data_IF_882255126266
#
_entry.id   IF_882255126266
#
_cell.length_a   1.000
_cell.length_b   1.000
_cell.length_c   1.000
_cell.angle_alpha   90.00
_cell.angle_beta   90.00
_cell.angle_gamma   90.00
#
_symmetry.space_group_name_H-M   'P 1'
#
loop_
_entity.id
_entity.type
_entity.pdbx_description
1 polymer ?
#
# COMPACT_ATOMS: atom_id res chain seq x y z
N UNK A 1 -25.21 -14.60 2.49
CA UNK A 1 -25.94 -13.57 3.52
C UNK A 1 -24.52 -13.08 3.50
N UNK A 2 -25.22 -11.40 3.46
CA UNK A 2 -24.28 -10.45 3.00
C UNK A 2 -23.59 -10.10 4.64
N UNK A 3 -22.29 -10.20 4.83
CA UNK A 3 -21.54 -10.19 6.13
C UNK A 3 -21.36 -8.72 6.39
N UNK A 4 -22.11 -8.27 7.41
CA UNK A 4 -21.92 -6.79 7.96
C UNK A 4 -20.44 -6.93 7.84
N UNK A 5 -19.71 -5.13 7.57
CA UNK A 5 -18.37 -5.07 7.84
C UNK A 5 -18.55 -4.84 9.18
N UNK A 6 -17.36 -5.19 9.66
CA UNK A 6 -16.63 -4.96 10.93
C UNK A 6 -15.93 -4.25 10.58
N UNK A 7 -16.04 -3.25 12.02
CA UNK A 7 -15.01 -2.04 12.04
C UNK A 7 -14.81 -1.97 13.59
N UNK A 8 -13.68 -2.10 13.97
CA UNK A 8 -12.83 -1.76 15.02
C UNK A 8 -11.91 -0.77 15.35
N UNK A 9 -11.90 0.58 15.84
CA UNK A 9 -11.26 1.54 16.33
C UNK A 9 -10.62 1.32 17.40
N UNK A 10 -8.74 1.11 17.47
CA UNK A 10 -8.03 1.23 18.22
C UNK A 10 -7.10 2.66 18.69
N UNK A 11 -7.08 3.00 19.78
CA UNK A 11 -6.48 4.09 20.33
C UNK A 11 -5.40 3.97 21.05
N UNK A 12 -4.03 4.61 20.38
CA UNK A 12 -2.70 4.54 21.28
C UNK A 12 -2.86 5.42 22.23
N UNK A 13 -2.73 4.81 23.76
CA UNK A 13 -2.84 5.46 25.23
C UNK A 13 -1.45 5.68 25.49
N UNK A 14 -0.49 4.74 25.55
CA UNK A 14 0.90 4.96 25.90
C UNK A 14 2.28 4.59 24.31
N UNK A 15 2.35 5.24 24.57
CA UNK A 15 3.78 5.03 23.46
C UNK A 15 5.92 5.54 24.44
N UNK A 16 6.16 4.44 23.86
CA UNK A 16 7.57 4.23 24.60
C UNK A 16 8.44 4.37 23.74
N UNK A 17 9.07 5.35 22.80
CA UNK A 17 9.90 5.42 22.18
C UNK A 17 9.70 4.94 20.35
N UNK A 18 7.99 4.59 20.14
CA UNK A 18 7.93 4.48 18.73
C UNK A 18 8.29 5.66 17.71
N UNK A 19 9.34 5.13 16.66
CA UNK A 19 9.27 5.75 15.99
C UNK A 19 8.13 5.99 14.77
N UNK A 20 7.42 5.63 14.41
CA UNK A 20 6.18 5.31 13.92
C UNK A 20 4.98 6.17 13.85
N UNK A 21 4.60 5.97 15.79
CA UNK A 21 3.00 6.35 16.09
C UNK A 21 3.70 6.94 17.32
N UNK A 22 2.63 7.66 17.76
CA UNK A 22 2.40 8.58 19.11
C UNK A 22 1.48 8.57 19.64
N UNK A 23 1.48 8.83 20.93
CA UNK A 23 0.10 8.67 21.89
C UNK A 23 -1.34 9.74 21.24
N UNK A 24 -2.29 9.21 21.03
CA UNK A 24 -3.52 9.53 20.88
C UNK A 24 -3.54 9.07 19.03
N UNK A 25 -2.60 8.52 18.61
CA UNK A 25 -2.82 7.91 17.06
C UNK A 25 -3.81 6.79 17.46
N UNK A 26 -4.81 6.73 16.01
CA UNK A 26 -5.98 6.27 15.81
C UNK A 26 -5.75 4.92 15.06
N UNK A 27 -5.55 3.74 15.19
CA UNK A 27 -5.72 2.54 13.96
C UNK A 27 -6.74 1.89 14.18
N UNK A 28 -7.23 1.70 12.52
CA UNK A 28 -8.63 0.94 12.50
C UNK A 28 -8.40 -0.11 11.49
N UNK A 29 -9.40 -0.83 12.44
CA UNK A 29 -9.50 -2.45 11.98
C UNK A 29 -10.55 -2.64 11.06
N UNK A 30 -10.99 -3.34 10.07
CA UNK A 30 -11.84 -4.05 9.38
C UNK A 30 -11.71 -4.93 8.57
N UNK A 31 -12.56 -5.46 8.67
CA UNK A 31 -12.90 -7.27 7.96
C UNK A 31 -11.51 -7.71 7.24
N UNK A 32 -11.06 -7.18 6.35
CA UNK A 32 -9.42 -7.58 5.82
C UNK A 32 -8.24 -6.75 5.97
N UNK A 33 -8.87 -5.52 6.18
CA UNK A 33 -7.88 -4.25 6.20
C UNK A 33 -7.43 -3.29 7.28
N UNK A 34 -6.06 -2.82 7.59
CA UNK A 34 -5.98 -2.26 8.78
C UNK A 34 -5.71 -0.95 8.28
N UNK A 35 -6.12 0.50 9.28
CA UNK A 35 -5.27 1.80 8.31
C UNK A 35 -5.17 1.95 9.38
N UNK A 36 -3.73 2.95 9.25
CA UNK A 36 -3.10 3.91 10.60
C UNK A 36 -3.34 5.16 10.10
N UNK A 37 -3.26 5.73 11.21
CA UNK A 37 -2.77 7.20 11.07
C UNK A 37 -2.37 8.14 10.30
N UNK A 38 -2.88 8.97 9.74
CA UNK A 38 -1.81 9.96 8.91
C UNK A 38 -1.02 9.45 8.08
N UNK A 39 -1.52 8.44 7.13
CA UNK A 39 -1.20 7.38 6.50
C UNK A 39 0.15 7.33 6.74
N UNK A 40 0.45 7.27 7.84
CA UNK A 40 1.55 6.36 8.58
C UNK A 40 1.94 4.85 7.89
N UNK A 41 3.09 4.61 7.65
CA UNK A 41 3.89 3.05 7.31
C UNK A 41 3.02 2.48 8.62
N UNK A 42 2.55 1.00 7.55
CA UNK A 42 2.41 0.11 8.23
C UNK A 42 3.32 -0.60 9.29
N UNK A 43 3.29 -0.28 10.37
CA UNK A 43 4.23 -1.85 10.97
C UNK A 43 4.16 -3.10 10.66
N UNK A 44 4.73 -3.54 10.48
CA UNK A 44 4.68 -5.25 10.06
C UNK A 44 5.05 -6.01 11.51
N UNK A 45 5.30 -5.73 12.79
CA UNK A 45 5.03 -6.05 14.19
C UNK A 45 4.04 -5.60 14.80
N UNK A 46 3.27 -4.73 14.21
CA UNK A 46 2.15 -4.13 15.00
C UNK A 46 1.05 -4.95 14.10
N UNK A 47 1.07 -4.92 12.62
CA UNK A 47 0.50 -5.84 11.84
C UNK A 47 0.31 -7.26 12.63
N UNK A 48 1.15 -7.50 12.74
CA UNK A 48 1.29 -9.34 13.52
C UNK A 48 0.05 -8.95 14.68
N UNK A 49 0.52 -8.56 15.43
CA UNK A 49 -0.47 -8.33 16.58
C UNK A 49 -1.92 -8.27 16.59
N UNK A 50 -2.49 -7.64 15.62
CA UNK A 50 -3.19 -6.53 14.78
C UNK A 50 -4.05 -7.66 14.64
N UNK A 51 -3.38 -8.63 13.39
CA UNK A 51 -4.03 -9.66 12.66
C UNK A 51 -4.15 -11.35 13.98
N UNK A 52 -3.72 -11.01 15.04
CA UNK A 52 -3.82 -12.20 15.95
C UNK A 52 -5.12 -11.84 16.78
N UNK A 53 -5.35 -10.21 17.22
CA UNK A 53 -6.70 -9.87 17.29
C UNK A 53 -7.80 -9.82 16.86
N UNK A 54 -7.60 -9.33 15.43
CA UNK A 54 -8.58 -9.62 14.26
C UNK A 54 -9.28 -10.97 14.27
N UNK A 55 -8.37 -12.52 14.51
CA UNK A 55 -9.10 -13.90 14.83
C UNK A 55 -9.56 -13.92 16.31
N UNK A 56 -9.35 -13.46 17.17
CA UNK A 56 -10.15 -13.14 18.39
C UNK A 56 -11.44 -12.73 18.20
N UNK A 57 -11.10 -11.53 17.68
CA UNK A 57 -12.85 -10.50 17.53
C UNK A 57 -13.39 -11.43 16.30
N UNK A 58 -13.60 -12.13 15.10
CA UNK A 58 -14.29 -12.82 14.19
C UNK A 58 -14.65 -13.96 15.16
N UNK A 59 -13.99 -14.57 15.94
CA UNK A 59 -14.38 -16.11 16.81
C UNK A 59 -15.18 -15.38 17.44
N UNK A 60 -15.69 -14.47 17.65
CA UNK A 60 -16.66 -14.12 19.13
C UNK A 60 -17.03 -14.31 20.07
N UNK A 61 -15.51 -13.92 20.69
CA UNK A 61 -14.95 -13.72 21.99
C UNK A 61 -15.12 -11.85 21.78
N UNK A 62 -15.92 -11.61 22.78
CA UNK A 62 -16.08 -10.14 23.06
C UNK A 62 -15.02 -9.65 23.26
N UNK A 63 -13.87 -8.91 22.79
CA UNK A 63 -12.85 -7.89 23.34
C UNK A 63 -13.19 -7.38 24.83
N UNK A 64 -12.32 -7.46 25.42
CA UNK A 64 -12.23 -6.63 27.19
C UNK A 64 -12.07 -5.43 27.28
N UNK A 65 -12.86 -4.46 26.48
CA UNK A 65 -12.97 -2.97 26.25
C UNK A 65 -11.34 -2.14 27.45
N UNK A 66 -11.06 -2.89 28.33
CA UNK A 66 -10.13 -2.95 29.40
C UNK A 66 -8.67 -3.32 29.09
N UNK A 67 -9.42 -4.65 27.98
CA UNK A 67 -7.71 -5.08 27.67
C UNK A 67 -6.71 -4.07 26.70
N UNK A 68 -5.59 -3.34 28.12
CA UNK A 68 -4.47 -2.87 26.75
C UNK A 68 -3.67 -3.95 25.74
N UNK A 69 -3.57 -3.49 24.87
CA UNK A 69 -2.35 -4.66 23.68
C UNK A 69 -1.18 -3.72 23.50
N UNK A 70 -0.63 -4.48 23.17
CA UNK A 70 0.67 -4.20 22.97
C UNK A 70 1.30 -4.30 21.79
N UNK A 71 2.36 -3.37 21.14
CA UNK A 71 3.31 -3.78 19.99
C UNK A 71 4.69 -3.96 21.19
N UNK A 72 5.10 -5.41 21.01
CA UNK A 72 6.75 -5.45 21.78
C UNK A 72 8.08 -5.59 21.18
N UNK A 73 7.97 -5.10 20.01
CA UNK A 73 8.81 -6.00 18.82
C UNK A 73 9.88 -5.08 18.47
N UNK A 74 10.48 -3.66 18.20
CA UNK A 74 11.52 -3.31 17.71
C UNK A 74 12.92 -2.31 19.08
N UNK A 75 12.23 -1.09 18.93
CA UNK A 75 13.32 -0.24 20.02
C UNK A 75 12.07 0.22 21.05
N UNK A 76 10.74 0.24 21.03
CA UNK A 76 9.51 0.71 21.61
C UNK A 76 8.27 0.25 21.99
N UNK A 77 7.48 0.61 23.03
CA UNK A 77 6.48 -0.38 23.36
C UNK A 77 5.45 0.96 23.45
N UNK A 78 4.22 0.67 22.27
CA UNK A 78 3.15 1.07 22.19
C UNK A 78 2.03 0.28 22.65
N UNK A 79 1.21 0.89 24.15
CA UNK A 79 -0.20 0.18 24.31
C UNK A 79 -1.57 0.99 24.04
N UNK A 80 -2.02 0.18 23.06
CA UNK A 80 -3.26 0.72 22.27
C UNK A 80 -4.87 -0.07 22.93
N UNK A 81 -6.06 0.47 23.49
CA UNK A 81 -7.12 0.24 23.44
C UNK A 81 -7.97 0.08 22.37
N UNK A 82 -9.27 -0.79 22.70
CA UNK A 82 -10.39 -0.63 21.90
C UNK A 82 -11.21 0.69 21.94
N UNK A 83 -11.39 1.68 21.64
CA UNK A 83 -12.61 2.48 21.99
C UNK A 83 -14.18 2.07 21.25
N UNK A 84 -15.14 2.32 22.92
CA UNK A 84 -16.31 1.66 22.88
C UNK A 84 -17.12 2.34 21.73
N UNK A 85 -16.59 2.92 20.79
CA UNK A 85 -17.20 3.31 19.35
C UNK A 85 -17.22 2.22 18.10
N UNK A 86 -18.15 0.74 18.97
CA UNK A 86 -18.86 -0.11 18.24
C UNK A 86 -19.58 0.75 16.86
N UNK A 87 -19.75 1.54 15.97
CA UNK A 87 -20.55 1.80 15.44
C UNK A 87 -20.96 1.19 13.93
N UNK A 88 -22.21 0.40 14.73
CA UNK A 88 -23.17 0.26 13.13
C UNK A 88 -23.52 0.75 12.25
N UNK A 89 -23.85 0.62 11.49
CA UNK A 89 -24.03 1.12 9.56
C UNK A 89 -24.45 2.26 9.51
N UNK A 90 -23.91 3.18 8.27
CA UNK A 90 -24.89 3.84 7.30
C UNK A 90 -25.41 5.01 8.66
N UNK A 91 -24.36 6.21 8.47
CA UNK A 91 -25.47 7.59 8.19
C UNK A 91 -24.09 8.53 6.75
N UNK A 92 -24.74 8.42 5.65
CA UNK A 92 -24.42 9.80 4.62
C UNK A 92 -24.86 10.90 5.15
N UNK A 93 -23.24 11.88 5.53
CA UNK A 93 -23.19 12.64 6.06
C UNK A 93 -21.89 13.78 5.54
N UNK A 94 -21.75 14.29 4.79
CA UNK A 94 -20.78 14.63 4.36
C UNK A 94 -20.26 16.10 5.72
N UNK A 95 -18.63 15.78 6.02
CA UNK A 95 -18.33 17.04 6.34
C UNK A 95 -16.07 16.80 5.59
N UNK A 96 -16.58 18.01 5.08
CA UNK A 96 -14.81 18.04 4.49
C UNK A 96 -13.99 18.12 5.39
N UNK A 97 -13.22 17.32 5.38
CA UNK A 97 -11.87 17.64 6.44
C UNK A 97 -10.78 16.58 5.24
N UNK A 98 -10.03 17.46 4.74
CA UNK A 98 -8.67 16.92 3.28
C UNK A 98 -8.02 15.73 4.40
N UNK A 99 -7.75 14.95 3.82
CA UNK A 99 -6.87 13.40 4.34
C UNK A 99 -7.45 12.17 3.83
N UNK A 100 -6.83 11.59 2.95
CA UNK A 100 -6.73 10.49 2.38
C UNK A 100 -7.96 9.93 2.72
N UNK A 101 -8.87 10.01 0.95
CA UNK A 101 -9.81 8.72 1.13
C UNK A 101 -9.24 7.63 1.10
N UNK A 102 -9.76 6.75 2.11
CA UNK A 102 -9.76 5.32 1.77
C UNK A 102 -10.35 4.43 0.72
N UNK A 103 -9.10 4.37 -0.19
CA UNK A 103 -8.92 3.11 -1.02
C UNK A 103 -8.16 2.34 -0.52
N UNK A 104 -8.73 1.21 -0.53
CA UNK A 104 -7.86 0.01 0.00
C UNK A 104 -6.49 -0.05 -1.19
N UNK A 105 -5.29 0.05 -0.32
CA UNK A 105 -4.55 0.51 -1.13
C UNK A 105 -3.09 0.17 -0.40
N UNK A 106 -1.99 -0.43 -1.47
CA UNK A 106 -1.02 -0.81 -1.44
C UNK A 106 -0.18 0.39 -1.00
N UNK A 107 0.34 1.01 -0.28
CA UNK A 107 1.32 2.50 -0.21
C UNK A 107 2.62 2.31 0.29
N UNK A 108 4.05 2.41 -0.30
CA UNK A 108 5.30 2.25 -0.02
C UNK A 108 6.45 3.29 -0.51
N UNK A 109 7.48 2.86 -0.27
CA UNK A 109 8.39 4.04 -0.77
C UNK A 109 9.68 2.75 -1.88
N UNK A 110 9.94 3.49 -2.98
CA UNK A 110 11.12 2.93 -3.65
C UNK A 110 12.69 2.60 -3.25
N UNK A 111 12.89 3.09 -2.17
CA UNK A 111 13.90 3.14 -0.94
C UNK A 111 14.31 1.68 -0.50
N UNK A 112 12.93 1.14 -0.48
CA UNK A 112 12.96 -0.09 0.27
C UNK A 112 12.42 -1.85 -0.11
N UNK A 113 11.66 -1.40 -1.47
CA UNK A 113 11.45 -1.99 -2.78
C UNK A 113 11.44 -1.30 -4.19
N UNK A 114 12.26 -1.97 -4.99
CA UNK A 114 12.54 -1.16 -6.28
C UNK A 114 11.21 -1.80 -7.01
N UNK A 115 11.05 -0.75 -7.73
CA UNK A 115 9.91 -0.35 -9.23
C UNK A 115 9.83 -1.90 -9.72
N UNK A 116 11.06 -2.76 -10.11
CA UNK A 116 10.68 -4.31 -10.23
C UNK A 116 10.15 -5.49 -9.02
N UNK A 117 10.47 -5.31 -8.10
CA UNK A 117 10.19 -5.81 -7.14
C UNK A 117 8.92 -5.31 -6.60
N UNK A 118 8.06 -4.12 -6.74
CA UNK A 118 6.86 -3.95 -7.03
C UNK A 118 6.12 -4.79 -7.89
N UNK A 119 6.43 -4.29 -9.14
CA UNK A 119 5.50 -4.91 -10.11
C UNK A 119 5.86 -6.34 -10.31
N UNK A 120 6.81 -7.43 -10.17
CA UNK A 120 6.68 -8.44 -9.89
C UNK A 120 5.61 -9.04 -8.41
N UNK A 121 5.60 -8.26 -7.37
CA UNK A 121 4.79 -8.70 -6.08
C UNK A 121 3.26 -8.51 -6.73
N UNK A 122 3.01 -7.50 -7.79
CA UNK A 122 1.62 -7.26 -8.29
C UNK A 122 1.13 -8.50 -9.46
N UNK A 123 2.09 -9.00 -10.08
CA UNK A 123 1.95 -9.68 -10.85
C UNK A 123 1.95 -11.45 -9.95
N UNK A 124 2.65 -11.85 -9.70
CA UNK A 124 2.53 -12.40 -8.91
C UNK A 124 1.13 -12.82 -8.11
N UNK A 125 0.61 -11.89 -7.85
CA UNK A 125 -0.50 -11.85 -6.86
C UNK A 125 -1.79 -11.97 -7.67
N UNK A 126 -1.79 -11.65 -8.94
CA UNK A 126 -2.85 -11.69 -9.73
C UNK A 126 -3.42 -10.03 -10.17
N UNK A 127 -2.93 -8.79 -9.12
CA UNK A 127 -3.89 -7.96 -8.80
C UNK A 127 -4.02 -6.88 -10.03
N UNK A 128 -4.99 -6.69 -9.95
CA UNK A 128 -5.66 -5.92 -10.50
C UNK A 128 -6.47 -4.42 -9.94
N UNK A 129 -6.05 -3.43 -10.58
CA UNK A 129 -5.84 -1.94 -10.36
C UNK A 129 -4.60 -0.97 -11.14
N UNK A 130 -4.97 -0.09 -10.38
CA UNK A 130 -3.64 1.19 -10.60
C UNK A 130 -2.88 1.57 -9.78
N UNK A 131 -1.52 1.45 -10.14
CA UNK A 131 -0.49 1.66 -9.06
C UNK A 131 0.26 3.10 -10.11
N UNK A 132 0.37 3.67 -8.82
CA UNK A 132 0.71 5.28 -9.15
C UNK A 132 1.88 5.17 -8.39
N UNK A 133 2.65 6.43 -9.10
CA UNK A 133 4.83 6.60 -8.64
C UNK A 133 4.74 7.76 -8.60
N UNK A 134 5.42 8.62 -7.16
CA UNK A 134 5.67 9.99 -7.19
C UNK A 134 7.01 10.01 -7.24
N UNK A 135 7.60 9.81 -8.77
CA UNK A 135 9.24 10.02 -8.88
C UNK A 135 9.98 11.24 -8.76
N UNK A 136 10.85 11.30 -8.36
CA UNK A 136 11.52 13.17 -8.42
C UNK A 136 11.16 13.91 -10.03
N UNK A 137 11.24 12.91 -10.83
CA UNK A 137 11.16 13.69 -11.89
C UNK A 137 10.15 13.48 -12.42
N UNK A 138 8.80 13.56 -11.64
CA UNK A 138 7.24 13.25 -11.85
C UNK A 138 6.62 12.18 -11.86
N UNK A 139 4.98 12.18 -11.78
CA UNK A 139 4.33 11.46 -11.66
C UNK A 139 4.12 10.00 -12.98
N UNK A 140 4.17 8.54 -12.21
CA UNK A 140 4.10 7.72 -13.11
C UNK A 140 3.05 6.87 -12.64
N UNK A 141 2.19 6.20 -13.96
CA UNK A 141 1.20 5.37 -13.60
C UNK A 141 1.35 3.95 -14.28
N UNK A 142 0.93 3.02 -13.68
CA UNK A 142 0.50 1.68 -14.47
C UNK A 142 -0.40 0.58 -14.49
N UNK A 143 -1.39 0.41 -14.82
CA UNK A 143 -2.48 -0.40 -14.88
C UNK A 143 -2.21 -1.49 -15.03
N UNK A 144 -2.65 -2.31 -13.82
CA UNK A 144 -2.38 -4.08 -14.05
C UNK A 144 -4.01 -4.66 -13.97
N UNK A 145 -4.21 -5.72 -15.04
CA UNK A 145 -5.51 -6.79 -14.51
C UNK A 145 -4.60 -7.91 -14.67
N UNK A 146 -4.87 -8.64 -13.72
CA UNK A 146 -4.97 -10.42 -14.16
C UNK A 146 -3.15 -10.63 -13.47
N UNK A 147 -2.95 -9.60 -12.88
CA UNK A 147 -1.25 -9.32 -12.69
C UNK A 147 -0.19 -8.38 -13.94
N UNK A 148 -1.14 -8.60 -15.36
CA UNK A 148 -0.34 -8.06 -16.60
C UNK A 148 -0.10 -6.48 -16.45
N UNK A 149 0.62 -5.75 -17.67
CA UNK A 149 0.24 -4.46 -17.40
C UNK A 149 -0.56 -4.29 -18.54
N UNK A 150 -1.36 -3.26 -18.45
CA UNK A 150 -2.95 -3.05 -19.70
C UNK A 150 -2.06 -1.59 -20.34
N UNK A 151 -1.85 -0.89 -19.36
CA UNK A 151 -1.30 0.79 -19.33
C UNK A 151 0.12 1.14 -19.27
N UNK A 152 0.83 1.72 -19.21
CA UNK A 152 1.31 2.92 -18.80
C UNK A 152 1.98 4.13 -18.94
N UNK A 153 2.28 5.46 -17.70
CA UNK A 153 2.42 6.33 -18.26
C UNK A 153 3.51 6.80 -17.62
N UNK A 154 4.40 7.54 -18.15
CA UNK A 154 5.54 8.52 -16.97
C UNK A 154 6.25 9.15 -18.09
N UNK A 155 6.17 10.58 -17.71
CA UNK A 155 6.71 11.73 -18.14
C UNK A 155 5.82 12.01 -19.22
N UNK A 156 6.46 12.20 -20.56
CA UNK A 156 6.16 12.33 -21.88
C UNK A 156 5.92 10.63 -22.68
N UNK A 157 6.57 9.87 -22.03
CA UNK A 157 6.56 8.07 -22.59
C UNK A 157 4.85 7.33 -22.05
N UNK A 158 4.27 6.55 -22.96
CA UNK A 158 3.62 5.68 -22.92
C UNK A 158 3.73 4.14 -22.97
N UNK A 159 2.92 3.25 -22.49
CA UNK A 159 3.24 2.28 -22.44
C UNK A 159 4.57 1.15 -22.02
N UNK A 160 5.11 0.53 -23.33
CA UNK A 160 6.30 -0.23 -22.77
C UNK A 160 7.45 0.93 -22.29
N UNK A 161 7.59 1.78 -22.98
CA UNK A 161 8.54 2.68 -22.91
C UNK A 161 8.49 3.41 -21.26
N UNK A 162 7.33 3.83 -21.29
CA UNK A 162 6.93 4.64 -20.06
C UNK A 162 7.24 3.23 -19.08
N UNK A 163 6.78 2.05 -18.57
CA UNK A 163 7.99 0.59 -17.99
C UNK A 163 8.76 1.03 -17.46
N UNK A 164 9.73 1.06 -18.72
CA UNK A 164 11.28 1.07 -18.66
C UNK A 164 11.57 2.22 -17.92
N UNK A 165 11.03 3.49 -18.16
CA UNK A 165 11.32 4.69 -17.65
C UNK A 165 11.33 4.32 -16.39
N UNK A 166 10.66 3.59 -16.30
CA UNK A 166 9.86 3.71 -14.63
C UNK A 166 10.44 2.87 -13.85
N UNK A 167 11.24 1.68 -14.53
CA UNK A 167 12.30 0.87 -13.79
C UNK A 167 13.24 1.14 -13.69
N UNK A 168 14.17 2.33 -14.22
CA UNK A 168 15.44 3.01 -13.87
C UNK A 168 15.23 3.95 -12.92
N UNK A 169 14.02 4.25 -12.37
CA UNK A 169 13.77 5.37 -11.19
C UNK A 169 14.24 4.32 -10.05
N UNK A 170 15.21 4.91 -8.78
CA UNK A 170 15.83 4.57 -7.61
C UNK A 170 15.05 5.15 -6.11
N UNK A 171 13.92 6.37 -6.69
CA UNK A 171 13.25 7.08 -5.58
C UNK A 171 11.76 7.25 -5.71
N UNK A 172 10.84 7.39 -4.86
CA UNK A 172 9.96 8.42 -4.90
C UNK A 172 9.18 6.93 -3.94
N UNK A 173 7.76 7.50 -3.96
CA UNK A 173 6.34 6.95 -3.72
C UNK A 173 5.39 6.02 -4.46
N UNK A 174 5.31 5.20 -4.05
CA UNK A 174 3.89 4.12 -4.88
C UNK A 174 2.71 3.97 -3.92
N UNK A 175 1.39 4.06 -4.31
CA UNK A 175 0.17 3.91 -3.83
C UNK A 175 -0.60 3.06 -4.77
N UNK A 176 -0.79 1.47 -4.49
CA UNK A 176 -1.44 1.11 -5.83
C UNK A 176 -2.92 1.02 -5.28
N UNK A 177 -4.11 1.11 -5.85
CA UNK A 177 -5.57 1.49 -6.17
C UNK A 177 -6.26 -0.03 -6.51
N UNK A 178 -7.15 -0.67 -5.91
CA UNK A 178 -7.67 -1.69 -6.67
C UNK A 178 -8.98 -1.62 -7.47
N UNK A 179 -8.67 -1.66 -8.39
CA UNK A 179 -10.01 -1.61 -9.86
C UNK A 179 -9.33 -0.94 -10.45
N UNK A 180 -10.23 -0.97 -11.86
CA UNK A 180 -10.45 -0.44 -12.80
C UNK A 180 -11.51 0.00 -13.62
N UNK A 181 -11.51 0.94 -14.25
CA UNK A 181 -12.49 1.54 -14.78
C UNK A 181 -13.45 0.54 -15.94
N UNK A 182 -14.44 0.42 -16.24
CA UNK A 182 -14.92 -0.56 -17.22
C UNK A 182 -14.40 0.08 -18.20
N UNK A 183 -13.75 0.89 -18.92
CA UNK A 183 -13.32 1.06 -20.04
C UNK A 183 -11.93 0.58 -20.14
N UNK A 184 -11.38 0.78 -19.19
CA UNK A 184 -9.68 -0.14 -19.13
C UNK A 184 -9.69 -1.76 -19.01
N UNK A 185 -10.97 -2.18 -18.52
CA UNK A 185 -11.45 -3.45 -18.43
C UNK A 185 -10.96 -4.41 -19.65
N UNK A 186 -11.49 -3.52 -20.81
CA UNK A 186 -11.52 -4.46 -22.37
C UNK A 186 -10.21 -4.24 -22.79
N UNK A 187 -9.29 -3.59 -22.40
CA UNK A 187 -8.16 -3.06 -23.23
C UNK A 187 -7.07 -4.36 -23.46
N UNK A 188 -6.56 -4.20 -24.49
CA UNK A 188 -5.55 -5.52 -24.28
C UNK A 188 -4.32 -5.40 -23.57
N UNK A 189 -3.88 -6.50 -23.52
CA UNK A 189 -2.58 -6.32 -21.97
C UNK A 189 -1.28 -5.59 -23.43
N UNK A 190 -0.30 -5.14 -22.70
CA UNK A 190 1.10 -4.71 -23.64
C UNK A 190 1.86 -5.90 -23.54
N UNK A 191 1.91 -7.20 -23.21
CA UNK A 191 2.70 -8.08 -23.70
C UNK A 191 2.74 -9.12 -22.81
N UNK A 192 3.92 -9.54 -22.67
CA UNK A 192 3.98 -10.80 -21.15
C UNK A 192 4.74 -9.90 -20.70
N UNK A 193 4.55 -9.76 -19.42
CA UNK A 193 5.21 -9.23 -18.09
C UNK A 193 6.45 -9.49 -18.10
N UNK A 194 6.58 -11.14 -18.09
CA UNK A 194 8.10 -11.36 -17.74
C UNK A 194 9.19 -11.25 -18.93
N UNK A 195 8.82 -10.94 -19.87
CA UNK A 195 9.34 -10.42 -21.08
C UNK A 195 9.65 -9.18 -21.32
N UNK A 196 8.53 -8.28 -20.59
CA UNK A 196 8.88 -6.43 -20.49
C UNK A 196 9.46 -6.45 -19.57
N UNK A 197 9.62 -6.98 -18.42
CA UNK A 197 10.81 -7.21 -17.85
C UNK A 197 12.46 -7.13 -17.30
N UNK A 198 12.66 -8.29 -17.81
CA UNK A 198 13.35 -8.69 -18.66
C UNK A 198 14.37 -8.11 -19.68
N UNK A 199 13.52 -7.40 -20.58
CA UNK A 199 13.89 -6.46 -21.15
C UNK A 199 14.31 -5.08 -21.08
N UNK A 200 13.51 -4.31 -19.81
CA UNK A 200 13.57 -3.25 -19.24
C UNK A 200 14.53 -3.36 -18.45
N UNK A 201 14.97 -4.51 -17.44
CA UNK A 201 16.16 -4.44 -16.69
C UNK A 201 17.63 -4.44 -17.23
N UNK A 202 17.26 -4.95 -18.71
CA UNK A 202 18.63 -5.25 -19.55
C UNK A 202 18.97 -3.86 -20.01
N UNK A 203 17.89 -3.28 -20.06
CA UNK A 203 17.88 -1.41 -20.25
C UNK A 203 18.60 -0.53 -19.41
N UNK A 204 18.42 -0.82 -18.34
CA UNK A 204 18.63 -0.17 -17.43
C UNK A 204 20.15 -0.33 -16.73
N UNK A 205 20.34 -1.95 -16.88
CA UNK A 205 21.81 -2.08 -16.83
C UNK A 205 22.56 -1.44 -18.00
N UNK A 206 22.33 -1.59 -19.51
CA UNK A 206 22.95 -0.97 -20.61
C UNK A 206 23.37 0.77 -20.14
N UNK A 207 22.48 1.33 -19.64
CA UNK A 207 22.06 2.65 -19.20
C UNK A 207 22.93 2.87 -18.23
N UNK A 208 23.62 2.23 -17.41
CA UNK A 208 24.49 2.22 -16.44
C UNK A 208 25.73 2.38 -16.77
N UNK A 209 26.07 1.76 -17.42
CA UNK A 209 27.32 1.51 -18.27
C UNK A 209 27.35 2.46 -19.19
N UNK A 210 26.42 3.68 -19.13
CA UNK A 210 27.00 4.79 -19.94
C UNK A 210 27.42 6.19 -18.80
N UNK A 211 27.13 5.95 -18.00
CA UNK A 211 27.40 6.91 -17.16
C UNK A 211 28.47 6.87 -16.24
N UNK A 212 28.82 5.86 -16.30
CA UNK A 212 30.57 5.33 -15.45
C UNK A 212 31.43 5.83 -16.09
N UNK A 213 31.56 6.56 -17.98
CA UNK A 213 32.76 6.14 -18.42
C UNK A 213 33.14 7.43 -18.65
N UNK A 214 32.27 8.90 -18.31
CA UNK A 214 32.22 10.19 -17.89
C UNK A 214 33.55 10.36 -16.42
N UNK A 215 34.55 9.79 -16.16
CA UNK A 215 35.04 10.02 -15.31
C UNK A 215 36.53 8.95 -14.86
N UNK A 216 37.55 9.31 -15.77
CA UNK A 216 39.09 9.27 -15.53
C UNK A 216 39.32 8.96 -17.25
#
# INVERSE_FOLDING_TARGET
MPMQPYTAVFKIVDELNCPLYKKGDQIVLRDNAVAFPECKPACFILIRELTQLLFKLLGKEQPDPSLLYGCGGCTGLIKFKLTDEQAMPDKEGATEAEGCATTSGIHGNLNTFSTTEIFQALNLSEKTGIIRFDFPGGPGSALFRDGEFIRATYLQETGLAAIFAMLAEKEGSFHFEAGLAEEERHRDQLGNFMMILMEGMRKVDEGEDRESVQDH
#
